data_IF_046197668805
#
_entry.id   IF_046197668805
#
_cell.length_a   1.000
_cell.length_b   1.000
_cell.length_c   1.000
_cell.angle_alpha   90.00
_cell.angle_beta   90.00
_cell.angle_gamma   90.00
#
_symmetry.space_group_name_H-M   'P 1'
#
loop_
_entity.id
_entity.type
_entity.pdbx_description
1 polymer ?
#
# COMPACT_ATOMS: atom_id res chain seq x y z
N UNK A 1 -3.05 13.25 8.72
CA UNK A 1 -2.06 14.35 9.48
C UNK A 1 -1.15 14.46 8.50
N UNK A 2 0.01 15.48 8.49
CA UNK A 2 0.69 16.07 7.62
C UNK A 2 1.85 14.45 7.22
N UNK A 3 2.52 14.24 6.67
CA UNK A 3 3.36 13.40 6.15
C UNK A 3 4.84 13.53 7.08
N UNK A 4 5.09 12.73 7.48
CA UNK A 4 6.31 13.32 8.35
C UNK A 4 7.67 12.62 8.06
N UNK A 5 8.53 13.12 7.70
CA UNK A 5 9.77 12.56 6.55
C UNK A 5 10.85 12.56 7.41
N UNK A 6 11.80 12.23 8.05
CA UNK A 6 13.25 12.24 8.49
C UNK A 6 14.38 12.02 7.03
N UNK A 7 15.52 12.68 7.41
CA UNK A 7 16.56 12.94 7.00
C UNK A 7 17.08 11.96 5.30
N UNK A 8 16.77 10.58 5.51
CA UNK A 8 16.67 9.40 4.63
C UNK A 8 15.21 9.24 3.99
N UNK A 9 14.65 10.13 3.79
CA UNK A 9 12.97 10.08 3.32
C UNK A 9 12.38 8.86 3.77
N UNK A 10 12.64 8.09 5.02
CA UNK A 10 11.69 7.41 5.68
C UNK A 10 10.78 7.91 6.47
N UNK A 11 9.53 7.85 6.14
CA UNK A 11 8.25 8.21 7.02
C UNK A 11 7.74 7.76 7.88
N UNK A 12 7.80 8.30 9.29
CA UNK A 12 7.15 8.02 10.42
C UNK A 12 6.07 7.84 10.80
N UNK A 13 5.25 6.54 10.15
CA UNK A 13 3.94 5.98 10.71
C UNK A 13 3.83 6.21 11.95
N UNK A 14 2.52 6.35 12.47
CA UNK A 14 2.35 6.07 13.74
C UNK A 14 0.57 5.39 13.66
N UNK A 15 0.44 4.02 13.93
CA UNK A 15 -0.59 3.08 13.19
C UNK A 15 -0.88 3.54 14.74
N UNK A 16 -2.80 3.30 14.85
CA UNK A 16 -3.84 3.86 15.61
C UNK A 16 -3.45 2.45 16.87
N UNK A 17 -3.30 1.35 16.29
CA UNK A 17 -3.01 0.69 18.01
C UNK A 17 -1.74 -0.12 17.33
N UNK A 18 -0.82 -0.67 18.64
CA UNK A 18 0.54 -1.28 18.10
C UNK A 18 -0.20 -2.77 18.25
N UNK A 19 -1.33 -3.42 18.55
CA UNK A 19 -2.28 -4.40 18.58
C UNK A 19 -2.96 -4.45 16.82
N UNK A 20 -3.39 -4.01 16.22
CA UNK A 20 -3.96 -3.96 15.08
C UNK A 20 -3.07 -2.84 14.10
N UNK A 21 -1.82 -3.22 13.77
CA UNK A 21 -0.73 -2.61 12.85
C UNK A 21 -1.30 -2.12 10.94
N UNK A 22 -2.77 -1.50 11.38
CA UNK A 22 -2.60 -0.61 10.09
C UNK A 22 -3.30 0.56 10.63
N UNK A 23 -2.79 1.42 8.98
CA UNK A 23 -3.52 3.15 9.30
C UNK A 23 -3.91 3.70 7.90
N UNK A 24 -5.44 4.03 8.11
CA UNK A 24 -6.46 4.32 6.76
C UNK A 24 -6.23 5.86 6.86
N UNK A 25 -5.78 6.68 5.50
CA UNK A 25 -5.61 7.70 4.80
C UNK A 25 -6.53 8.42 4.19
N UNK A 26 -7.48 9.32 4.15
CA UNK A 26 -8.73 9.24 3.44
C UNK A 26 -8.85 10.21 2.61
N UNK A 27 -8.21 11.39 2.77
CA UNK A 27 -7.57 12.41 1.58
C UNK A 27 -6.46 13.24 1.94
N UNK A 28 -4.96 12.41 2.17
CA UNK A 28 -4.25 12.75 2.60
C UNK A 28 -3.54 13.80 1.07
N UNK A 29 -3.91 13.35 0.01
CA UNK A 29 -3.15 14.01 -1.16
C UNK A 29 -3.59 15.45 -0.85
N UNK A 30 -4.83 15.71 -0.75
CA UNK A 30 -6.05 16.92 -0.15
C UNK A 30 -5.18 17.85 0.62
N UNK A 31 -4.53 17.58 1.52
CA UNK A 31 -3.88 18.46 2.27
C UNK A 31 -2.41 18.79 2.20
N UNK A 32 -1.51 18.04 0.95
CA UNK A 32 -1.02 18.25 0.83
C UNK A 32 -0.19 19.28 -0.56
N UNK A 33 0.71 19.99 0.06
CA UNK A 33 1.45 21.62 -0.88
C UNK A 33 1.13 20.98 -2.88
N UNK A 34 0.45 21.71 -3.36
CA UNK A 34 0.22 21.60 -4.65
C UNK A 34 -0.39 19.88 -5.06
N UNK A 35 -1.19 19.03 -4.08
CA UNK A 35 -0.85 17.84 -4.31
C UNK A 35 -0.82 17.02 -4.68
N UNK A 36 0.88 16.96 -4.03
CA UNK A 36 2.44 16.11 -4.36
C UNK A 36 2.40 15.29 -2.96
N UNK A 37 2.05 14.23 -2.62
CA UNK A 37 2.86 12.85 -1.63
C UNK A 37 4.52 13.11 -2.10
N UNK A 38 5.40 13.60 -1.25
CA UNK A 38 6.48 13.79 -1.36
C UNK A 38 7.23 12.29 -1.51
N UNK A 39 8.32 11.95 -1.87
CA UNK A 39 9.43 10.69 -2.21
C UNK A 39 9.18 10.09 -0.57
N UNK A 40 9.61 9.22 -0.40
CA UNK A 40 9.62 8.78 0.82
C UNK A 40 9.46 6.85 0.64
N UNK A 41 9.70 6.43 1.89
CA UNK A 41 9.69 4.93 2.35
C UNK A 41 8.61 4.62 3.22
N UNK A 42 8.51 3.60 3.82
CA UNK A 42 8.12 2.72 5.06
C UNK A 42 8.13 1.53 5.03
N UNK A 43 8.71 0.66 6.49
CA UNK A 43 8.48 -0.55 6.13
C UNK A 43 7.59 -1.35 6.02
N UNK A 44 6.49 -0.94 6.03
CA UNK A 44 4.71 -1.38 5.63
C UNK A 44 4.37 -1.48 4.29
N UNK A 45 3.53 -2.02 4.29
CA UNK A 45 2.69 -2.10 2.78
C UNK A 45 1.76 -1.36 2.64
N UNK A 46 1.54 -0.44 1.40
CA UNK A 46 0.79 -0.31 0.81
C UNK A 46 -0.23 -0.37 0.45
N UNK A 47 -1.38 0.41 0.28
CA UNK A 47 -3.02 -0.26 -0.92
C UNK A 47 -3.20 1.59 -0.93
N UNK A 48 -3.29 1.90 -2.35
CA UNK A 48 -3.74 3.26 -2.41
C UNK A 48 -4.70 3.06 -3.89
N UNK A 49 -5.99 4.05 -4.02
CA UNK A 49 -6.82 4.15 -4.64
C UNK A 49 -6.74 5.25 -5.06
N UNK A 50 -6.71 5.18 -7.07
CA UNK A 50 -7.23 6.27 -7.63
C UNK A 50 -8.91 6.66 -7.78
N UNK A 51 -9.18 7.37 -7.01
CA UNK A 51 -11.55 7.66 -6.71
C UNK A 51 -11.71 8.09 -7.72
N UNK A 52 -11.08 8.73 -8.96
CA UNK A 52 -11.17 9.91 -9.67
C UNK A 52 -10.03 10.66 -10.09
N UNK A 53 -10.26 11.29 -11.51
CA UNK A 53 -8.81 11.83 -12.73
C UNK A 53 -8.20 11.18 -12.34
N UNK A 54 -6.74 11.88 -12.75
CA UNK A 54 -5.39 10.59 -13.39
C UNK A 54 -4.38 11.05 -11.97
N UNK A 55 -3.81 9.76 -11.38
CA UNK A 55 -2.31 10.03 -10.44
C UNK A 55 -0.86 9.63 -11.23
N UNK A 56 0.10 9.88 -11.09
CA UNK A 56 1.11 9.85 -11.58
C UNK A 56 1.99 9.74 -10.18
N UNK A 57 1.90 7.86 -9.93
CA UNK A 57 2.57 7.31 -8.71
C UNK A 57 3.98 7.15 -9.06
N UNK A 58 5.19 7.92 -8.57
CA UNK A 58 6.50 7.63 -8.35
C UNK A 58 7.63 6.66 -7.60
N UNK A 59 7.26 5.12 -8.42
CA UNK A 59 8.08 4.27 -7.88
C UNK A 59 9.11 4.05 -7.81
N UNK A 60 10.48 3.76 -6.92
CA UNK A 60 11.77 4.57 -7.73
C UNK A 60 12.06 5.13 -8.20
N UNK A 61 12.30 4.26 -9.78
CA UNK A 61 13.08 5.48 -11.13
C UNK A 61 11.47 5.30 -12.01
N UNK A 62 10.95 4.66 -11.81
CA UNK A 62 9.11 4.46 -12.83
C UNK A 62 8.42 5.40 -12.25
N UNK A 63 7.33 5.60 -13.16
CA UNK A 63 6.31 6.44 -13.37
C UNK A 63 5.32 5.82 -13.94
N UNK A 64 4.30 6.05 -12.86
CA UNK A 64 3.40 4.87 -13.00
C UNK A 64 1.60 5.60 -13.12
N UNK A 65 1.01 5.44 -14.54
CA UNK A 65 -0.44 6.69 -14.00
C UNK A 65 -0.96 5.24 -13.81
N UNK A 66 -2.61 5.70 -12.76
CA UNK A 66 -3.14 5.39 -12.36
C UNK A 66 -4.36 6.27 -13.07
N UNK A 67 -5.60 5.39 -13.17
CA UNK A 67 -7.14 5.94 -13.78
C UNK A 67 -7.81 5.81 -12.66
N UNK A 68 -8.70 6.61 -12.74
CA UNK A 68 -10.07 6.42 -11.88
C UNK A 68 -10.58 5.03 -11.59
N UNK A 69 -10.32 3.94 -10.49
CA UNK A 69 -10.91 2.64 -10.11
C UNK A 69 -9.71 1.62 -10.04
N UNK A 70 -8.56 2.54 -10.30
CA UNK A 70 -7.25 1.34 -10.64
C UNK A 70 -6.64 1.78 -9.25
N UNK A 71 -6.05 1.04 -8.44
CA UNK A 71 -5.00 0.78 -7.13
C UNK A 71 -3.71 0.41 -7.32
N UNK A 72 -2.97 0.92 -6.70
CA UNK A 72 -1.70 0.31 -6.44
C UNK A 72 -1.39 -0.44 -5.08
N UNK A 73 -0.71 -1.72 -5.01
CA UNK A 73 -0.09 -2.24 -4.18
C UNK A 73 1.60 -1.79 -4.13
N UNK A 74 2.01 -0.95 -2.91
CA UNK A 74 3.79 -0.57 -2.72
C UNK A 74 4.11 -1.54 -1.58
N UNK A 75 4.86 -2.34 -1.81
CA UNK A 75 6.00 -3.63 -1.03
C UNK A 75 6.43 -2.72 0.04
N UNK A 76 7.21 -2.94 0.89
CA UNK A 76 7.82 -2.36 1.67
C UNK A 76 8.99 -2.31 2.06
N UNK A 77 9.76 -1.06 2.44
CA UNK A 77 10.62 -0.35 2.45
C UNK A 77 10.91 0.00 0.31
N UNK A 78 9.95 0.62 -0.28
CA UNK A 78 10.32 0.60 -1.64
C UNK A 78 10.01 2.18 -1.80
N UNK A 79 11.05 2.96 -2.03
CA UNK A 79 10.94 4.55 -2.56
C UNK A 79 9.83 4.90 -3.54
N UNK A 80 9.05 5.72 -3.22
CA UNK A 80 7.47 6.08 -3.75
C UNK A 80 7.07 7.41 -3.35
N UNK A 81 6.35 8.06 -4.48
CA UNK A 81 5.60 9.35 -3.90
C UNK A 81 4.55 9.01 -5.06
N UNK A 82 3.28 10.24 -4.85
CA UNK A 82 2.57 10.47 -5.61
C UNK A 82 2.12 11.81 -6.20
N UNK A 83 1.33 12.08 -7.53
CA UNK A 83 0.85 13.42 -7.80
C UNK A 83 -0.05 13.36 -8.30
N UNK A 84 -1.02 14.04 -8.35
CA UNK A 84 -1.92 14.49 -9.33
C UNK A 84 -1.79 14.73 -10.72
N UNK A 85 -2.20 14.69 -11.48
CA UNK A 85 -1.56 14.79 -12.99
C UNK A 85 -2.32 16.06 -13.25
N UNK A 86 -3.77 16.26 -13.38
CA UNK A 86 -4.58 17.17 -13.87
C UNK A 86 -5.44 17.54 -12.79
N UNK A 87 -6.29 18.89 -12.99
CA UNK A 87 -7.13 19.12 -12.12
C UNK A 87 -7.19 20.53 -11.76
N UNK A 88 -8.68 20.72 -10.84
CA UNK A 88 -8.48 22.30 -9.81
C UNK A 88 -8.87 21.62 -8.63
N UNK A 89 -9.21 20.40 -8.35
CA UNK A 89 -9.45 19.83 -7.18
C UNK A 89 -8.77 18.96 -6.77
N UNK A 90 -8.53 18.85 -5.81
CA UNK A 90 -7.62 17.38 -5.42
C UNK A 90 -8.72 16.03 -5.79
N UNK A 91 -7.96 14.93 -6.57
CA UNK A 91 -8.88 13.90 -6.57
C UNK A 91 -8.59 12.81 -5.42
N UNK A 92 -9.74 12.60 -4.89
CA UNK A 92 -9.36 11.37 -3.47
C UNK A 92 -8.57 10.31 -3.89
N UNK A 93 -7.88 10.15 -3.00
CA UNK A 93 -6.79 9.30 -2.54
C UNK A 93 -7.00 8.37 -1.28
N UNK A 94 -7.98 7.60 -1.10
CA UNK A 94 -7.83 6.96 -0.05
C UNK A 94 -6.70 5.71 -0.16
N UNK A 95 -5.74 5.35 1.22
CA UNK A 95 -4.72 4.67 0.85
C UNK A 95 -5.12 3.86 2.41
N UNK A 96 -4.13 2.96 2.29
CA UNK A 96 -3.91 2.05 3.61
C UNK A 96 -2.24 1.59 3.64
N UNK A 97 -1.84 1.91 5.39
CA UNK A 97 -0.06 1.27 5.69
C UNK A 97 -0.31 0.37 6.58
N UNK A 98 0.18 -0.72 6.41
CA UNK A 98 -0.16 -1.76 7.25
C UNK A 98 1.07 -2.62 7.35
N UNK A 99 1.10 -3.42 8.41
CA UNK A 99 2.50 -4.54 8.66
C UNK A 99 2.22 -5.67 8.51
N UNK A 100 3.00 -6.07 7.63
CA UNK A 100 3.17 -7.97 7.88
C UNK A 100 2.27 -8.77 8.58
N UNK A 101 2.64 -8.17 10.13
CA UNK A 101 2.51 -8.60 11.03
C UNK A 101 0.80 -9.35 11.34
N UNK A 102 0.55 -7.98 10.77
CA UNK A 102 -1.47 -8.02 10.35
C UNK A 102 -1.83 -9.61 10.10
N UNK A 103 -1.16 -10.22 9.34
CA UNK A 103 -1.44 -11.38 8.76
C UNK A 103 -1.34 -12.75 9.20
N UNK A 104 -0.60 -12.92 9.69
CA UNK A 104 0.24 -14.19 11.12
C UNK A 104 1.77 -13.71 11.54
N UNK A 105 2.12 -14.62 12.67
CA UNK A 105 3.32 -14.30 13.03
C UNK A 105 4.04 -14.44 12.21
N UNK A 106 5.44 -14.04 11.96
CA UNK A 106 6.57 -14.26 10.57
C UNK A 106 6.67 -15.80 11.05
N UNK A 107 6.75 -16.73 12.09
CA UNK A 107 7.16 -18.00 12.33
C UNK A 107 5.80 -19.11 11.97
N UNK A 108 4.72 -18.50 11.61
CA UNK A 108 4.10 -19.55 11.28
C UNK A 108 3.77 -20.03 9.57
N UNK A 109 3.54 -20.99 9.69
CA UNK A 109 3.39 -21.97 8.00
C UNK A 109 2.50 -20.73 7.28
N UNK A 110 1.24 -20.01 7.37
CA UNK A 110 0.81 -19.16 6.68
C UNK A 110 1.41 -17.89 6.10
N UNK A 111 2.10 -17.09 6.93
CA UNK A 111 3.21 -16.25 6.52
C UNK A 111 4.45 -16.99 5.55
N UNK A 112 5.01 -18.01 6.08
CA UNK A 112 6.45 -18.51 5.42
C UNK A 112 6.12 -19.00 4.42
N UNK A 113 4.10 -19.04 3.49
CA UNK A 113 3.95 -20.16 2.18
C UNK A 113 3.96 -19.08 1.76
N UNK A 114 3.01 -18.03 2.09
CA UNK A 114 1.94 -17.46 1.43
C UNK A 114 2.58 -15.68 1.68
N UNK A 115 2.73 -14.68 2.73
CA UNK A 115 3.29 -14.05 2.85
C UNK A 115 4.38 -13.94 2.39
N UNK A 116 5.78 -13.97 2.96
CA UNK A 116 6.82 -14.12 2.66
C UNK A 116 7.38 -13.86 0.91
N UNK A 117 6.93 -14.97 0.06
CA UNK A 117 7.31 -14.83 -1.49
C UNK A 117 7.03 -13.64 -1.38
N UNK A 118 5.90 -12.81 -1.42
CA UNK A 118 5.58 -11.36 -1.62
C UNK A 118 6.38 -10.23 -1.23
N UNK A 119 6.04 -10.16 0.26
CA UNK A 119 6.67 -9.38 0.92
C UNK A 119 8.33 -9.59 1.18
N UNK A 120 8.88 -10.52 0.30
CA UNK A 120 10.53 -10.64 0.41
C UNK A 120 10.94 -10.44 -0.73
N UNK A 121 9.93 -9.76 -2.09
CA UNK A 121 10.26 -10.27 -3.51
C UNK A 121 10.85 -8.87 -3.73
N UNK A 122 11.96 -8.90 -4.20
CA UNK A 122 12.71 -7.62 -5.26
C UNK A 122 12.01 -7.45 -6.26
N UNK A 123 11.33 -8.73 -7.00
CA UNK A 123 10.83 -8.40 -8.56
C UNK A 123 8.73 -8.44 -8.48
N UNK A 124 8.62 -7.20 -6.92
CA UNK A 124 7.69 -7.64 -7.07
C UNK A 124 7.70 -6.12 -5.87
N UNK A 125 8.20 -5.11 -6.72
CA UNK A 125 7.87 -3.24 -5.97
C UNK A 125 6.88 -3.06 -5.60
N UNK A 126 5.64 -3.09 -6.69
CA UNK A 126 4.26 -2.67 -6.71
C UNK A 126 3.79 -3.73 -7.75
N UNK A 127 2.45 -3.99 -7.44
CA UNK A 127 1.81 -4.18 -8.01
C UNK A 127 0.50 -3.01 -8.78
N UNK A 128 -0.01 -3.46 -9.80
CA UNK A 128 -1.54 -2.15 -10.54
C UNK A 128 -2.69 -3.20 -10.73
N UNK A 129 -3.06 -2.85 -10.09
CA UNK A 129 -4.68 -3.34 -10.14
C UNK A 129 -5.53 -2.68 -10.86
N UNK A 130 -5.76 -2.66 -12.64
CA UNK A 130 -6.58 -2.28 -13.54
C UNK A 130 -8.14 -2.55 -13.48
N UNK A 131 -8.84 -1.50 -13.55
CA UNK A 131 -10.43 -1.29 -13.09
C UNK A 131 -10.34 -2.41 -14.49
N UNK A 132 -11.21 -3.12 -14.72
CA UNK A 132 -12.03 -3.80 -16.09
C UNK A 132 -11.23 -5.43 -15.93
N UNK A 133 -10.23 -5.18 -15.31
CA UNK A 133 -9.75 -6.83 -15.12
C UNK A 133 -10.52 -7.47 -13.79
N UNK A 134 -10.88 -8.62 -14.09
CA UNK A 134 -11.83 -9.70 -13.15
C UNK A 134 -11.09 -9.74 -12.11
N UNK A 135 -9.97 -10.33 -11.79
CA UNK A 135 -9.50 -10.59 -10.67
C UNK A 135 -8.98 -9.05 -9.99
N UNK A 136 -8.82 -8.33 -10.69
CA UNK A 136 -8.26 -6.77 -10.30
C UNK A 136 -9.35 -5.95 -9.55
N UNK A 137 -10.39 -6.41 -10.09
CA UNK A 137 -12.03 -5.25 -10.37
C UNK A 137 -12.00 -5.95 -8.53
N UNK A 138 -11.81 -7.59 -8.28
CA UNK A 138 -12.23 -8.11 -7.19
C UNK A 138 -11.65 -7.64 -5.76
N UNK A 139 -10.07 -7.07 -6.29
CA UNK A 139 -8.87 -6.85 -5.36
C UNK A 139 -9.40 -5.57 -5.11
N UNK A 140 -9.54 -4.07 -6.04
CA UNK A 140 -10.35 -3.13 -5.82
C UNK A 140 -11.60 -3.23 -4.81
N UNK A 141 -12.23 -3.81 -4.98
CA UNK A 141 -13.66 -4.40 -4.43
C UNK A 141 -13.02 -4.43 -2.99
N UNK A 142 -12.14 -5.63 -2.60
CA UNK A 142 -11.89 -5.56 -1.49
C UNK A 142 -10.90 -4.84 -0.55
N UNK A 143 -9.96 -3.46 -1.26
CA UNK A 143 -9.75 -2.41 -0.93
C UNK A 143 -10.44 -1.35 -0.38
N UNK A 144 -11.76 -1.06 -0.79
CA UNK A 144 -12.82 -0.03 -0.77
C UNK A 144 -13.78 -0.50 0.22
N UNK A 145 -13.84 -2.15 0.74
CA UNK A 145 -14.57 -2.54 1.99
C UNK A 145 -13.68 -2.37 3.27
N UNK A 146 -12.16 -2.56 3.42
CA UNK A 146 -11.12 -2.40 4.03
C UNK A 146 -11.15 -1.13 4.41
N UNK A 147 -11.92 0.02 3.35
CA UNK A 147 -11.32 1.69 4.04
C UNK A 147 -12.77 1.68 4.41
N UNK A 148 -14.03 1.41 3.83
CA UNK A 148 -14.91 1.74 4.65
C UNK A 148 -14.85 1.20 6.52
N UNK A 149 -14.50 -0.31 6.43
CA UNK A 149 -14.75 -0.33 7.72
C UNK A 149 -13.63 0.28 8.47
N UNK A 150 -12.17 0.29 8.26
CA UNK A 150 -11.59 1.72 9.04
C UNK A 150 -12.41 3.22 8.90
N UNK A 151 -12.95 2.86 8.50
CA UNK A 151 -13.93 4.44 8.30
C UNK A 151 -14.92 4.26 9.69
N UNK A 152 -15.48 3.22 9.25
CA UNK A 152 -16.81 3.54 10.43
C UNK A 152 -16.69 2.65 11.65
N UNK A 153 -15.56 1.81 11.75
CA UNK A 153 -15.65 1.14 12.99
C UNK A 153 -16.39 0.53 13.58
N UNK A 154 -17.01 -0.35 12.31
CA UNK A 154 -18.46 -0.93 12.71
C UNK A 154 -18.03 -2.43 13.65
N UNK A 155 -18.35 -3.12 14.24
CA UNK A 155 -18.46 -4.10 15.07
C UNK A 155 -17.37 -5.40 14.34
N UNK A 156 -16.79 -6.06 15.14
CA UNK A 156 -16.01 -6.79 14.48
C UNK A 156 -14.53 -5.94 13.23
N UNK A 157 -14.76 -4.88 13.01
CA UNK A 157 -14.02 -4.25 11.69
C UNK A 157 -12.91 -4.89 11.65
N UNK A 158 -11.91 -5.43 12.89
CA UNK A 158 -10.87 -5.52 12.51
C UNK A 158 -10.34 -7.58 11.75
N UNK A 159 -11.83 -7.71 12.06
CA UNK A 159 -11.68 -9.21 11.49
C UNK A 159 -12.36 -9.49 10.10
N UNK A 160 -12.89 -8.39 10.10
CA UNK A 160 -13.19 -7.79 8.03
C UNK A 160 -12.15 -7.36 7.74
N UNK A 161 -11.52 -6.68 8.14
CA UNK A 161 -9.93 -5.99 7.48
C UNK A 161 -9.19 -7.34 6.85
N UNK A 162 -8.50 -7.90 8.42
CA UNK A 162 -7.99 -8.90 7.96
C UNK A 162 -8.09 -10.08 6.97
N UNK A 163 -9.32 -10.23 6.95
CA UNK A 163 -10.29 -11.16 6.47
C UNK A 163 -9.97 -10.82 4.68
N UNK A 164 -9.90 -9.61 4.48
CA UNK A 164 -9.74 -8.39 2.88
C UNK A 164 -8.87 -8.82 2.99
N UNK A 165 -7.86 -8.15 3.44
CA UNK A 165 -6.11 -8.49 3.58
C UNK A 165 -5.97 -9.91 2.98
N UNK A 166 -6.25 -10.56 3.24
CA UNK A 166 -5.67 -11.93 3.60
C UNK A 166 -6.51 -12.50 1.97
N UNK A 167 -7.69 -12.33 1.64
CA UNK A 167 -8.03 -12.43 0.35
C UNK A 167 -7.55 -11.62 -0.45
N UNK A 168 -6.81 -10.32 -0.36
CA UNK A 168 -5.92 -9.94 -1.45
C UNK A 168 -4.62 -10.62 -1.70
N UNK A 169 -3.85 -10.89 -0.60
CA UNK A 169 -2.76 -11.55 -0.71
C UNK A 169 -3.21 -13.32 -1.20
N UNK A 170 -4.20 -13.70 -1.01
CA UNK A 170 -4.26 -15.27 -1.95
C UNK A 170 -4.70 -14.87 -3.41
N UNK A 171 -5.14 -13.84 -3.68
CA UNK A 171 -5.03 -13.42 -4.95
C UNK A 171 -4.11 -12.84 -5.50
N UNK A 172 -2.78 -12.42 -4.88
CA UNK A 172 -1.61 -12.47 -5.22
C UNK A 172 -0.74 -13.28 -5.36
N UNK A 173 -0.99 -14.36 -4.64
CA UNK A 173 -0.06 -15.81 -4.58
C UNK A 173 -1.03 -16.79 -5.58
N UNK A 174 -2.21 -16.67 -5.84
CA UNK A 174 -2.66 -17.22 -7.37
C UNK A 174 -2.19 -16.68 -8.58
N UNK A 175 -1.65 -15.42 -8.46
CA UNK A 175 -1.18 -14.56 -9.71
C UNK A 175 -0.25 -15.07 -9.72
N UNK A 176 0.48 -14.92 -8.98
CA UNK A 176 2.36 -14.15 -8.57
C UNK A 176 3.17 -14.73 -9.77
N UNK A 177 2.84 -16.00 -10.41
CA UNK A 177 3.71 -16.16 -11.92
C UNK A 177 2.74 -15.51 -13.20
N UNK A 178 2.17 -14.63 -13.06
CA UNK A 178 1.62 -13.71 -14.01
C UNK A 178 1.82 -12.27 -13.61
N UNK A 179 2.42 -11.96 -12.72
CA UNK A 179 2.12 -10.49 -11.90
C UNK A 179 3.82 -9.98 -12.77
N UNK A 180 4.23 -8.96 -13.34
CA UNK A 180 4.84 -8.05 -14.09
C UNK A 180 6.00 -8.20 -13.29
N UNK A 181 7.34 -8.94 -13.34
CA UNK A 181 8.21 -8.84 -12.69
C UNK A 181 8.71 -6.91 -12.79
N UNK A 182 9.26 -6.26 -11.84
CA UNK A 182 10.24 -5.10 -11.83
C UNK A 182 10.89 -5.17 -11.29
N UNK A 183 12.47 -4.71 -11.82
CA UNK A 183 13.20 -4.20 -10.87
C UNK A 183 12.72 -2.65 -10.15
N UNK A 184 13.01 -2.92 -8.93
CA UNK A 184 13.38 -1.23 -8.11
C UNK A 184 14.04 -1.61 -6.80
N UNK A 185 15.16 -1.14 -6.49
CA UNK A 185 15.76 -0.96 -5.75
C UNK A 185 15.10 -0.81 -4.06
N UNK A 186 15.30 -2.25 -3.43
CA UNK A 186 15.00 -2.04 -1.55
C UNK A 186 16.28 -0.83 -1.30
N UNK A 187 15.15 -0.30 -0.11
CA UNK A 187 16.18 0.27 0.95
C UNK A 187 16.77 -0.73 1.57
N UNK A 188 17.69 -1.21 2.05
CA UNK A 188 18.74 -1.99 2.72
C UNK A 188 18.34 -1.11 4.50
N UNK A 189 17.93 -1.52 5.15
CA UNK A 189 18.05 -0.28 6.53
C UNK A 189 19.28 -1.54 6.87
N UNK A 190 20.18 -0.91 7.12
CA UNK A 190 21.90 -1.26 8.15
C UNK A 190 21.43 -1.40 9.20
N UNK A 191 20.84 -2.38 9.81
CA UNK A 191 20.83 -2.80 11.02
C UNK A 191 21.77 -2.90 11.43
N UNK A 192 23.09 -1.85 11.38
CA UNK A 192 24.29 -2.54 12.48
C UNK A 192 24.12 -1.15 13.84
N UNK A 193 23.37 -2.24 14.58
CA UNK A 193 23.28 -1.50 15.88
C UNK A 193 24.37 -1.87 16.26
N UNK A 194 25.42 -1.13 16.27
CA UNK A 194 26.59 -1.50 17.27
C UNK A 194 26.31 -1.64 19.02
N UNK A 195 26.21 -2.35 19.66
CA UNK A 195 26.33 -2.97 21.10
C UNK A 195 27.21 -1.98 21.92
#
# INVERSE_FOLDING_TARGET
MPITIDHQLREQITHDTSVFPITYFHDELATLPNWVGPLHWHPEFEIATAVSGILDFQVGQKHLTLEAGDSIFINGNILHGVRQVSGDVPDPMPNIVFSDIIFAPGTSAIYQKYIRPIAGSDALPFIIFRHGNSWHDEVNRLAEDIYCQLREHNACYEMVVQRDLNSIFEYLFRHLDDLPKSEATRIQINTQIRI
#
